data_IF_179195676952
#
_entry.id   IF_179195676952
#
_cell.length_a   1.000
_cell.length_b   1.000
_cell.length_c   1.000
_cell.angle_alpha   90.00
_cell.angle_beta   90.00
_cell.angle_gamma   90.00
#
_symmetry.space_group_name_H-M   'P 1'
#
loop_
_entity.id
_entity.type
_entity.pdbx_description
1 polymer ?
#
# COMPACT_ATOMS: atom_id res chain seq x y z
N UNK A 1 -3.50 6.59 16.70
CA UNK A 1 -4.09 5.50 16.04
C UNK A 1 -5.00 4.20 16.55
N UNK A 2 -5.79 4.31 16.26
CA UNK A 2 -6.89 3.11 17.50
C UNK A 2 -6.56 1.60 17.45
N UNK A 3 -5.47 1.06 16.34
CA UNK A 3 -4.95 -0.28 16.32
C UNK A 3 -4.18 -0.71 17.14
N UNK A 4 -3.43 0.40 18.34
CA UNK A 4 -3.11 0.28 19.62
C UNK A 4 -3.50 -0.03 20.57
N UNK A 5 -4.81 0.08 20.29
CA UNK A 5 -5.94 -0.30 21.45
C UNK A 5 -6.06 -1.79 21.80
N UNK A 6 -5.68 -2.56 21.47
CA UNK A 6 -5.47 -3.76 22.27
C UNK A 6 -4.07 -4.64 21.90
N UNK A 7 -3.00 -3.41 22.16
CA UNK A 7 -1.49 -3.72 22.09
C UNK A 7 -1.55 -4.55 20.68
N UNK A 8 -2.19 -4.16 19.75
CA UNK A 8 -1.93 -4.25 18.17
C UNK A 8 -0.88 -3.31 17.77
N UNK A 9 0.33 -3.74 16.88
CA UNK A 9 1.07 -2.67 15.77
C UNK A 9 0.45 -3.32 14.69
N UNK A 10 0.03 -1.88 13.88
CA UNK A 10 -0.10 -1.72 12.45
C UNK A 10 0.54 -0.89 11.84
N UNK A 11 1.04 -0.94 11.08
CA UNK A 11 2.19 0.17 10.12
C UNK A 11 2.05 0.15 9.05
N UNK A 12 2.26 1.29 8.12
CA UNK A 12 1.86 1.34 6.52
C UNK A 12 3.48 1.83 5.92
N UNK A 13 3.82 1.08 5.03
CA UNK A 13 5.09 1.98 4.51
C UNK A 13 4.65 2.24 2.80
N UNK A 14 5.24 2.82 2.28
CA UNK A 14 5.33 3.35 0.92
C UNK A 14 6.66 3.53 0.40
N UNK A 15 6.83 2.61 -0.52
CA UNK A 15 8.19 3.14 -1.48
C UNK A 15 8.52 3.72 -2.72
N UNK A 16 9.00 4.62 -3.31
CA UNK A 16 8.89 4.93 -4.77
C UNK A 16 10.53 4.98 -4.71
N UNK A 17 10.52 4.31 -6.08
CA UNK A 17 12.13 4.55 -6.99
C UNK A 17 11.77 4.94 -8.23
N UNK A 18 12.94 4.95 -8.88
CA UNK A 18 12.66 5.54 -10.52
C UNK A 18 11.50 5.03 -11.41
N UNK A 19 11.10 3.38 -11.49
CA UNK A 19 10.84 2.59 -12.52
C UNK A 19 9.37 2.03 -11.38
N UNK A 20 10.00 1.53 -9.91
CA UNK A 20 8.44 1.27 -9.20
C UNK A 20 8.10 1.50 -8.06
N UNK A 21 6.58 0.70 -7.55
CA UNK A 21 6.63 1.61 -5.84
C UNK A 21 6.26 0.57 -5.38
N UNK A 22 5.89 0.55 -4.36
CA UNK A 22 5.01 -0.77 -3.65
C UNK A 22 4.37 0.24 -2.44
N UNK A 23 3.58 -0.70 -1.60
CA UNK A 23 3.05 0.01 -0.50
C UNK A 23 3.09 -1.72 0.60
N UNK A 24 3.38 -1.35 1.50
CA UNK A 24 2.97 -2.34 2.59
C UNK A 24 2.24 -2.08 3.74
N UNK A 25 1.59 -3.50 3.89
CA UNK A 25 0.90 -3.11 5.28
C UNK A 25 1.39 -4.40 6.34
N UNK A 26 1.90 -3.89 7.44
CA UNK A 26 2.39 -5.08 8.47
C UNK A 26 1.72 -5.01 10.08
N UNK A 27 1.27 -5.84 10.42
CA UNK A 27 0.44 -6.40 11.35
C UNK A 27 1.35 -7.30 11.89
N UNK A 28 1.01 -7.31 13.51
CA UNK A 28 1.45 -8.32 14.28
C UNK A 28 1.44 -9.90 14.49
N UNK A 29 -0.38 -9.94 13.90
CA UNK A 29 -0.95 -10.70 14.66
C UNK A 29 -1.21 -11.65 13.13
N UNK A 30 -1.67 -12.98 12.97
CA UNK A 30 -2.16 -13.42 11.56
C UNK A 30 -3.47 -14.98 12.59
N UNK A 31 -4.11 -15.08 11.32
CA UNK A 31 -5.27 -15.71 11.57
C UNK A 31 -6.31 -15.50 11.01
N UNK A 32 -7.31 -16.41 10.90
CA UNK A 32 -8.41 -16.33 10.32
C UNK A 32 -9.44 -15.37 10.17
N UNK A 33 -9.90 -14.47 11.44
CA UNK A 33 -10.00 -13.49 11.95
C UNK A 33 -9.52 -12.01 11.94
N UNK A 34 -8.07 -12.20 10.75
CA UNK A 34 -7.50 -11.33 10.57
C UNK A 34 -7.43 -10.91 9.23
N UNK A 35 -7.91 -9.32 8.71
CA UNK A 35 -7.86 -9.28 7.53
C UNK A 35 -6.87 -7.99 7.16
N UNK A 36 -5.33 -8.44 6.11
CA UNK A 36 -4.24 -7.39 6.22
C UNK A 36 -4.49 -7.03 5.07
N UNK A 37 -5.09 -5.70 4.31
CA UNK A 37 -4.65 -5.41 3.11
C UNK A 37 -4.02 -4.07 2.71
N UNK A 38 -2.94 -4.04 1.58
CA UNK A 38 -2.19 -2.72 0.89
C UNK A 38 -2.63 -2.46 -0.35
N UNK A 39 -3.05 -1.83 -0.90
CA UNK A 39 -3.31 -0.90 -2.24
C UNK A 39 -2.32 -0.12 -2.59
N UNK A 40 -2.30 0.18 -3.93
CA UNK A 40 -0.96 1.02 -4.41
C UNK A 40 -1.82 1.78 -5.69
N UNK A 41 -1.99 3.15 -5.76
CA UNK A 41 -2.14 4.06 -7.02
C UNK A 41 -0.77 4.59 -7.07
N UNK A 42 -0.70 4.81 -8.46
CA UNK A 42 0.84 5.49 -9.25
C UNK A 42 -0.14 6.31 -10.11
N UNK A 43 0.24 7.47 -10.16
CA UNK A 43 0.22 8.51 -11.79
C UNK A 43 1.77 8.03 -12.58
N UNK A 44 1.83 7.84 -13.39
CA UNK A 44 3.51 8.44 -14.06
C UNK A 44 3.27 8.95 -15.58
N UNK A 45 4.23 9.73 -15.89
CA UNK A 45 4.37 10.65 -16.96
C UNK A 45 4.96 9.79 -18.00
N UNK A 46 4.37 9.33 -19.11
CA UNK A 46 5.08 9.19 -20.76
C UNK A 46 4.80 9.65 -21.35
N UNK A 47 5.73 9.91 -22.68
CA UNK A 47 4.87 10.57 -23.84
C UNK A 47 4.19 11.53 -23.58
N UNK A 48 4.14 12.44 -22.47
CA UNK A 48 3.68 13.67 -22.64
C UNK A 48 1.96 13.60 -21.75
N UNK A 49 1.91 12.43 -21.31
CA UNK A 49 0.51 12.19 -20.91
C UNK A 49 0.93 11.14 -19.43
N UNK A 50 -0.21 11.35 -18.75
CA UNK A 50 -0.65 10.88 -17.78
C UNK A 50 -1.05 9.80 -18.00
N UNK A 51 -0.39 8.37 -16.77
CA UNK A 51 -0.79 7.15 -16.73
C UNK A 51 -0.94 6.52 -15.01
N UNK A 52 -2.03 6.15 -15.21
CA UNK A 52 -2.17 5.26 -13.73
C UNK A 52 -1.84 3.72 -14.14
N UNK A 53 -1.06 3.62 -12.79
CA UNK A 53 -1.05 2.31 -12.22
C UNK A 53 -1.83 1.96 -11.14
N UNK A 54 -1.89 0.71 -10.82
CA UNK A 54 -2.27 0.27 -9.24
C UNK A 54 -2.52 -1.16 -9.15
N UNK A 55 -2.91 -1.92 -7.85
CA UNK A 55 -2.20 -2.84 -7.65
C UNK A 55 -2.96 -3.11 -6.14
N UNK A 56 -3.02 -4.25 -5.61
CA UNK A 56 -4.32 -4.26 -4.25
C UNK A 56 -3.64 -5.96 -4.10
N UNK A 57 -3.10 -5.58 -2.75
CA UNK A 57 -2.74 -7.07 -2.18
C UNK A 57 -3.46 -7.61 -0.88
N UNK A 58 -3.94 -8.58 -0.23
CA UNK A 58 -4.44 -9.11 0.95
C UNK A 58 -3.64 -10.08 1.55
N UNK A 59 -4.11 -10.12 2.95
CA UNK A 59 -3.68 -11.90 3.77
C UNK A 59 -4.28 -11.71 5.25
N UNK A 60 -4.17 -12.85 5.38
CA UNK A 60 -4.84 -13.01 6.94
C UNK A 60 -3.95 -12.94 7.88
N UNK A 61 -3.29 -11.98 7.87
CA UNK A 61 -2.05 -11.48 8.82
C UNK A 61 -0.88 -11.35 8.55
N UNK A 62 0.19 -10.63 9.15
CA UNK A 62 1.82 -10.63 8.84
C UNK A 62 1.76 -9.56 7.92
N UNK A 63 1.40 -9.48 6.93
CA UNK A 63 1.72 -8.54 5.75
C UNK A 63 1.07 -8.93 4.67
N UNK A 64 0.68 -7.47 3.77
CA UNK A 64 0.40 -7.26 2.64
C UNK A 64 0.96 -6.69 1.80
N UNK A 65 1.49 -6.49 0.33
CA UNK A 65 2.32 -5.68 -0.17
C UNK A 65 1.79 -5.43 -1.70
N UNK A 66 1.26 -4.25 -1.89
CA UNK A 66 1.18 -3.96 -3.47
C UNK A 66 2.15 -3.44 -4.14
N UNK A 67 2.07 -3.53 -5.09
CA UNK A 67 3.75 -3.07 -6.16
C UNK A 67 2.80 -2.86 -7.94
N UNK A 68 3.55 -1.78 -7.94
CA UNK A 68 3.53 -1.55 -9.19
C UNK A 68 4.63 -1.02 -10.20
N UNK A 69 4.42 -1.59 -11.36
CA UNK A 69 6.10 -1.04 -12.41
C UNK A 69 5.70 -0.23 -13.49
N UNK A 70 6.36 0.42 -13.46
CA UNK A 70 6.47 1.17 -14.75
C UNK A 70 6.67 0.39 -15.76
N UNK A 71 6.35 0.12 -17.21
CA UNK A 71 6.67 -0.70 -18.34
C UNK A 71 8.76 -1.10 -18.57
N UNK A 72 9.12 -1.83 -19.32
CA UNK A 72 10.77 -1.28 -19.59
C UNK A 72 10.46 -0.58 -20.61
N UNK A 73 9.17 -0.66 -21.46
CA UNK A 73 9.39 -0.11 -23.05
C UNK A 73 9.54 1.45 -22.46
N UNK A 74 8.81 1.99 -21.16
CA UNK A 74 8.82 3.35 -21.35
C UNK A 74 9.77 4.22 -20.22
N UNK A 75 10.68 3.17 -19.60
CA UNK A 75 11.98 3.35 -18.92
C UNK A 75 13.04 3.75 -19.82
N UNK A 76 13.53 4.66 -19.73
CA UNK A 76 13.94 5.07 -18.53
C UNK A 76 12.98 6.93 -18.32
N UNK A 77 12.14 6.99 -19.68
CA UNK A 77 11.94 8.22 -20.00
C UNK A 77 10.58 8.64 -18.94
N UNK A 78 10.07 7.41 -18.55
CA UNK A 78 8.65 8.11 -17.73
C UNK A 78 9.35 8.20 -15.97
N UNK A 79 8.22 8.82 -15.46
CA UNK A 79 8.46 9.13 -14.07
C UNK A 79 7.26 8.95 -13.76
N UNK A 80 7.18 8.79 -12.15
CA UNK A 80 5.99 9.03 -11.16
C UNK A 80 5.82 10.65 -11.07
N UNK A 81 4.67 11.06 -10.92
CA UNK A 81 4.02 12.50 -10.84
C UNK A 81 4.11 12.02 -8.92
N UNK A 82 3.20 11.08 -8.63
CA UNK A 82 2.18 10.95 -7.29
C UNK A 82 2.18 9.45 -7.28
N UNK A 83 2.08 8.96 -5.95
CA UNK A 83 1.94 7.65 -5.77
C UNK A 83 1.06 7.76 -4.04
N UNK A 84 0.11 6.70 -4.20
CA UNK A 84 -0.37 6.76 -3.08
C UNK A 84 -0.35 5.35 -2.52
N UNK A 85 -0.52 5.17 -1.45
CA UNK A 85 -0.57 3.80 -0.42
C UNK A 85 -1.67 3.62 0.28
N UNK A 86 -2.10 2.79 0.47
CA UNK A 86 -3.89 2.68 1.74
C UNK A 86 -3.16 1.20 2.20
N UNK A 87 -3.19 1.78 3.17
CA UNK A 87 -3.12 0.42 4.62
C UNK A 87 -3.87 -0.05 5.50
N UNK A 88 -4.81 -1.17 5.51
CA UNK A 88 -6.10 -1.53 6.12
C UNK A 88 -5.68 -2.75 6.86
N UNK A 89 -6.04 -2.51 7.93
CA UNK A 89 -6.04 -3.95 9.13
C UNK A 89 -7.48 -4.25 9.78
N UNK A 90 -8.02 -5.16 9.97
CA UNK A 90 -9.30 -5.62 10.00
C UNK A 90 -9.31 -6.57 11.08
N UNK A 91 -9.86 -6.94 12.35
CA UNK A 91 -9.57 -7.99 13.47
C UNK A 91 -10.87 -8.21 13.53
N UNK A 92 -12.12 -8.88 12.77
CA UNK A 92 -13.60 -9.17 13.11
C UNK A 92 -13.72 -9.44 14.55
N UNK A 93 -12.82 -10.07 15.47
CA UNK A 93 -13.82 -10.34 17.08
C UNK A 93 -13.22 -9.04 17.82
N UNK A 94 -12.95 -7.84 17.44
CA UNK A 94 -12.94 -6.91 18.63
C UNK A 94 -13.97 -5.84 18.07
N UNK A 95 -14.08 -5.21 19.03
CA UNK A 95 -15.77 -4.06 18.78
C UNK A 95 -14.59 -3.52 17.80
N UNK A 96 -13.90 -2.45 17.69
CA UNK A 96 -13.27 -1.22 16.72
C UNK A 96 -11.97 -1.74 16.28
N UNK A 97 -11.61 -3.11 15.86
CA UNK A 97 -11.17 -3.67 14.85
C UNK A 97 -10.62 -3.41 13.30
N UNK A 98 -10.75 -1.94 13.25
CA UNK A 98 -10.49 -1.56 12.16
C UNK A 98 -9.64 -0.27 12.16
N UNK A 99 -8.02 -0.84 11.42
CA UNK A 99 -7.41 0.56 11.20
C UNK A 99 -6.81 0.81 9.99
N UNK A 100 -6.47 1.96 9.39
CA UNK A 100 -6.57 2.29 8.21
C UNK A 100 -5.73 3.46 8.28
N UNK A 101 -4.40 3.37 7.21
CA UNK A 101 -3.51 4.60 6.91
C UNK A 101 -3.15 4.85 5.76
N UNK A 102 -3.26 5.93 5.54
CA UNK A 102 -2.74 6.73 3.85
C UNK A 102 -1.14 7.13 4.13
N UNK A 103 -0.15 6.49 2.94
CA UNK A 103 0.86 7.30 2.96
C UNK A 103 0.99 8.16 1.02
N UNK A 104 1.56 9.01 1.31
CA UNK A 104 1.66 9.93 -0.07
C UNK A 104 2.92 10.18 -0.56
N UNK A 105 3.29 10.16 -1.78
CA UNK A 105 4.60 10.24 -2.31
C UNK A 105 4.35 11.62 -3.35
N UNK A 106 4.41 12.56 -3.81
CA UNK A 106 4.48 13.40 -4.85
C UNK A 106 6.12 14.12 -5.34
N UNK A 107 6.09 14.53 -6.59
CA UNK A 107 7.26 14.49 -7.18
C UNK A 107 7.71 16.24 -7.29
#
# INVERSE_FOLDING_TARGET
MSANHYNVVASGYLAVYDNYAYATTSYARSGPEIGVGASIDATYRYGGKNNVLNDVDTSSGGGATARVDISVNEQPTAAFLHVRGVHQVSVSQLPSGYWMDITRWTR
#
